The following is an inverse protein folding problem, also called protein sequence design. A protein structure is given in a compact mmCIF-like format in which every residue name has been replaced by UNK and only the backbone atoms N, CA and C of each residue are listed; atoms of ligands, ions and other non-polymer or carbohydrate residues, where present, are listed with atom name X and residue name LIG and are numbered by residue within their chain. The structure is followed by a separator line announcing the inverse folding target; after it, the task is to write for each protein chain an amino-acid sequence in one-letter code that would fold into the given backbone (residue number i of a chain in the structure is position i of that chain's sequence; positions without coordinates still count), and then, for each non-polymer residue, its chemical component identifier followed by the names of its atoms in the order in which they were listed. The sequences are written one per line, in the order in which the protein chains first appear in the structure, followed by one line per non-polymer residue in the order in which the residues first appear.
data_IF_434960547565
#
_entry.id   IF_434960547565
#
_cell.length_a   1.000
_cell.length_b   1.000
_cell.length_c   1.000
_cell.angle_alpha   90.00
_cell.angle_beta   90.00
_cell.angle_gamma   90.00
#
_symmetry.space_group_name_H-M   'P 1'
#
loop_
_entity.id
_entity.type
_entity.pdbx_description
1 polymer ?
#
# COMPACT_ATOMS: atom_id res chain seq x y z
N UNK A 1 10.27 15.66 -69.61
CA UNK A 1 9.09 16.55 -70.81
C UNK A 1 8.49 17.51 -69.60
N UNK A 2 8.99 19.09 -69.70
CA UNK A 2 8.14 20.04 -69.92
C UNK A 2 7.15 19.97 -69.19
N UNK A 3 6.72 21.30 -68.51
CA UNK A 3 7.44 22.72 -68.39
C UNK A 3 6.21 23.33 -67.98
N UNK A 4 6.45 24.84 -66.82
CA UNK A 4 5.67 25.70 -66.11
C UNK A 4 4.61 26.41 -67.12
N UNK A 5 3.75 27.31 -66.46
CA UNK A 5 3.09 28.17 -66.76
C UNK A 5 1.55 28.31 -67.37
N UNK A 6 0.75 29.02 -67.07
CA UNK A 6 0.61 30.55 -66.94
C UNK A 6 -0.88 30.85 -66.49
N UNK A 7 -0.66 32.00 -65.63
CA UNK A 7 -1.74 33.03 -65.83
C UNK A 7 -3.55 32.92 -65.22
N UNK A 8 -4.30 33.59 -64.46
CA UNK A 8 -4.29 35.35 -64.04
C UNK A 8 -5.44 35.75 -63.98
N UNK A 9 -5.37 36.46 -63.01
CA UNK A 9 -6.75 37.33 -62.64
C UNK A 9 -7.94 37.68 -63.65
N UNK A 10 -9.02 37.77 -62.54
CA UNK A 10 -9.88 38.74 -62.79
C UNK A 10 -10.72 38.45 -61.37
N UNK A 11 -10.31 40.59 -61.13
CA UNK A 11 -11.50 40.78 -59.69
C UNK A 11 -12.73 41.46 -60.20
N UNK A 12 -13.50 41.03 -60.26
CA UNK A 12 -14.70 41.81 -60.04
C UNK A 12 -15.17 42.12 -58.22
N UNK A 13 -15.69 43.34 -58.02
CA UNK A 13 -16.07 43.70 -56.57
C UNK A 13 -17.77 44.16 -56.34
N UNK A 14 -18.17 44.43 -55.85
CA UNK A 14 -18.88 44.93 -54.34
C UNK A 14 -19.56 43.72 -53.42
N UNK A 15 -19.40 43.98 -52.37
CA UNK A 15 -19.99 45.26 -51.24
C UNK A 15 -21.30 44.34 -50.74
N UNK A 16 -21.22 44.20 -49.96
CA UNK A 16 -22.43 44.29 -48.91
C UNK A 16 -22.86 43.03 -47.86
N UNK A 17 -22.51 43.40 -46.57
CA UNK A 17 -23.13 42.48 -45.22
C UNK A 17 -22.11 42.04 -44.61
N UNK A 18 -22.73 42.59 -43.13
CA UNK A 18 -21.42 42.63 -42.02
C UNK A 18 -22.08 40.77 -41.20
N UNK A 19 -20.57 40.53 -40.32
CA UNK A 19 -20.54 39.82 -38.87
C UNK A 19 -20.95 38.77 -38.71
N UNK A 20 -20.04 38.07 -38.10
CA UNK A 20 -19.86 37.04 -36.68
C UNK A 20 -19.91 35.74 -37.12
N UNK A 21 -18.82 34.99 -36.82
CA UNK A 21 -18.34 33.84 -36.73
C UNK A 21 -17.37 33.11 -36.69
N UNK A 22 -17.01 33.72 -34.79
CA UNK A 22 -15.37 32.90 -34.84
C UNK A 22 -15.76 31.15 -34.56
N UNK A 23 -14.53 30.74 -35.13
CA UNK A 23 -13.77 29.18 -35.33
C UNK A 23 -13.90 28.77 -33.59
N UNK A 24 -14.74 28.95 -32.94
CA UNK A 24 -14.67 28.03 -31.58
C UNK A 24 -14.35 26.91 -32.48
N UNK A 25 -12.82 26.06 -31.91
CA UNK A 25 -12.56 24.67 -31.47
C UNK A 25 -13.25 24.29 -30.17
N UNK A 26 -14.17 23.89 -30.61
CA UNK A 26 -14.90 22.66 -29.25
C UNK A 26 -13.83 21.87 -28.82
N UNK A 27 -13.13 21.91 -27.62
CA UNK A 27 -12.12 21.24 -27.02
C UNK A 27 -13.13 20.09 -26.16
N UNK A 28 -13.71 19.45 -26.92
CA UNK A 28 -14.85 18.21 -26.15
C UNK A 28 -13.41 17.23 -25.14
N UNK A 29 -13.77 17.74 -24.06
CA UNK A 29 -13.56 17.02 -23.24
C UNK A 29 -13.91 15.84 -22.39
N UNK A 30 -13.96 14.93 -23.47
CA UNK A 30 -14.10 13.65 -23.31
C UNK A 30 -13.75 12.99 -21.74
N UNK A 31 -14.76 14.04 -21.18
CA UNK A 31 -14.46 12.61 -19.46
C UNK A 31 -14.98 11.66 -19.08
N UNK A 32 -14.48 10.47 -19.62
CA UNK A 32 -14.75 9.42 -19.07
C UNK A 32 -14.80 8.96 -18.16
N UNK A 33 -15.71 9.42 -17.43
CA UNK A 33 -16.48 9.11 -16.03
C UNK A 33 -16.47 7.41 -16.12
N UNK A 34 -16.26 7.08 -15.04
CA UNK A 34 -16.05 5.57 -14.99
C UNK A 34 -16.82 5.54 -13.51
N UNK A 35 -18.67 5.73 -13.50
CA UNK A 35 -19.39 5.50 -12.67
C UNK A 35 -19.08 3.79 -12.51
N UNK A 36 -18.86 3.36 -11.74
CA UNK A 36 -18.99 1.46 -11.31
C UNK A 36 -20.57 1.68 -10.97
N UNK A 37 -21.41 1.27 -11.07
CA UNK A 37 -22.66 1.19 -10.25
C UNK A 37 -22.34 0.04 -9.20
N UNK A 38 -22.10 0.76 -8.52
CA UNK A 38 -21.82 0.02 -7.25
C UNK A 38 -23.22 -0.45 -6.22
N UNK A 39 -23.23 -1.81 -5.82
CA UNK A 39 -24.27 -2.54 -5.51
C UNK A 39 -24.45 -1.37 -4.17
N UNK A 40 -25.77 -1.78 -3.59
CA UNK A 40 -26.34 -2.15 -2.33
C UNK A 40 -25.12 -2.74 -1.25
N UNK A 41 -25.15 -4.03 -1.58
CA UNK A 41 -24.52 -4.65 -0.74
C UNK A 41 -23.08 -4.53 -0.46
N UNK A 42 -22.35 -4.48 -1.54
CA UNK A 42 -20.91 -3.53 -1.56
C UNK A 42 -20.53 -2.59 -0.68
N UNK A 43 -21.92 -1.53 -0.58
CA UNK A 43 -21.81 -0.21 0.30
C UNK A 43 -22.12 -0.56 1.69
N UNK A 44 -22.92 -1.57 2.06
CA UNK A 44 -22.76 -2.18 3.20
C UNK A 44 -21.93 -3.04 3.57
N UNK A 45 -20.82 -3.71 2.56
CA UNK A 45 -19.70 -4.47 3.50
C UNK A 45 -18.47 -3.45 3.48
N UNK A 46 -18.44 -2.04 2.46
CA UNK A 46 -17.57 -1.24 2.89
C UNK A 46 -17.55 -0.99 3.60
N UNK A 47 -18.80 -0.24 4.39
CA UNK A 47 -19.12 0.69 5.64
C UNK A 47 -18.72 -0.51 7.12
N UNK A 48 -18.77 -1.65 7.14
CA UNK A 48 -18.15 -2.63 7.52
C UNK A 48 -16.74 -2.42 7.95
N UNK A 49 -15.74 -2.62 7.07
CA UNK A 49 -14.85 -2.31 7.07
C UNK A 49 -14.01 -1.38 7.34
N UNK A 50 -14.70 -0.08 7.13
CA UNK A 50 -14.76 1.33 7.43
C UNK A 50 -14.86 1.36 9.33
N UNK A 51 -15.77 1.15 9.66
CA UNK A 51 -15.85 0.69 11.02
C UNK A 51 -15.08 -0.18 11.71
N UNK A 52 -14.82 -1.03 11.71
CA UNK A 52 -13.47 -1.75 11.95
C UNK A 52 -12.11 -1.13 11.97
N UNK A 53 -11.87 -0.78 10.64
CA UNK A 53 -10.50 -0.26 10.65
C UNK A 53 -10.67 1.07 11.23
N UNK A 54 -11.74 1.97 11.02
CA UNK A 54 -11.53 3.09 12.51
C UNK A 54 -11.40 2.78 13.56
N UNK A 55 -11.72 2.00 14.16
CA UNK A 55 -11.85 1.18 15.77
C UNK A 55 -10.22 1.04 15.98
N UNK A 56 -9.84 0.22 14.87
CA UNK A 56 -7.90 -0.46 15.21
C UNK A 56 -7.00 0.67 14.68
N UNK A 57 -7.61 1.62 13.40
CA UNK A 57 -6.49 2.92 13.46
C UNK A 57 -5.73 3.66 14.13
N UNK A 58 -6.94 3.96 15.54
CA UNK A 58 -6.63 4.51 16.77
C UNK A 58 -5.49 3.88 17.49
N UNK A 59 -5.98 2.38 17.82
CA UNK A 59 -4.81 1.10 18.03
C UNK A 59 -3.80 1.28 17.86
N UNK A 60 -3.55 1.70 16.53
CA UNK A 60 -2.41 1.48 15.92
C UNK A 60 -1.34 2.38 15.63
N UNK A 61 -2.39 3.65 15.67
CA UNK A 61 -1.14 4.88 14.96
C UNK A 61 -0.20 4.87 15.66
N UNK A 62 0.62 4.13 16.94
CA UNK A 62 1.72 4.18 17.42
C UNK A 62 2.42 3.02 17.59
N UNK A 63 1.81 1.52 17.36
CA UNK A 63 2.07 0.55 17.23
C UNK A 63 2.00 -0.09 16.06
N UNK A 64 2.00 0.36 15.13
CA UNK A 64 1.67 -0.59 13.54
C UNK A 64 2.48 -1.12 12.93
N UNK A 65 3.82 -0.61 13.12
CA UNK A 65 5.35 -1.86 12.54
C UNK A 65 4.91 -3.16 13.60
N UNK A 66 4.84 -3.00 14.93
CA UNK A 66 5.08 -4.37 16.02
C UNK A 66 3.77 -5.13 15.92
N UNK A 67 2.59 -4.43 15.45
CA UNK A 67 0.87 -5.15 15.33
C UNK A 67 1.05 -6.18 14.05
N UNK A 68 1.75 -4.83 13.23
CA UNK A 68 1.46 -6.00 11.78
C UNK A 68 2.32 -6.66 11.71
N UNK A 69 3.31 -6.63 12.03
CA UNK A 69 4.46 -7.84 11.57
C UNK A 69 4.21 -8.58 12.63
N UNK A 70 3.90 -8.54 13.57
CA UNK A 70 3.55 -9.67 14.68
C UNK A 70 2.77 -10.47 14.34
N UNK A 71 1.28 -9.98 13.91
CA UNK A 71 0.06 -11.01 13.10
C UNK A 71 0.43 -11.70 12.16
N UNK A 72 1.60 -10.96 11.23
CA UNK A 72 1.96 -11.66 9.97
C UNK A 72 2.89 -12.84 10.27
N UNK A 73 3.99 -13.11 11.14
CA UNK A 73 4.66 -13.87 11.93
C UNK A 73 3.53 -14.97 13.05
N UNK A 74 2.30 -14.74 13.83
CA UNK A 74 1.31 -15.29 14.66
C UNK A 74 0.84 -16.16 13.77
N UNK A 75 0.21 -15.14 12.68
CA UNK A 75 -0.60 -16.31 11.49
C UNK A 75 0.21 -17.49 10.59
N UNK A 76 1.67 -17.11 10.12
CA UNK A 76 2.59 -17.91 9.43
C UNK A 76 3.34 -19.16 10.31
N UNK A 77 2.93 -18.91 11.97
CA UNK A 77 3.43 -19.99 12.92
C UNK A 77 2.06 -20.98 12.68
N UNK A 78 1.05 -20.37 12.80
CA UNK A 78 -0.39 -21.36 12.70
C UNK A 78 -0.60 -21.83 11.32
N UNK A 79 -0.12 -21.64 10.72
CA UNK A 79 -0.62 -21.66 9.00
C UNK A 79 0.62 -22.99 8.85
N UNK A 80 0.42 -24.29 9.59
CA UNK A 80 0.79 -25.50 9.37
C UNK A 80 0.41 -26.08 7.98
N UNK A 81 0.03 -25.63 7.57
CA UNK A 81 -0.89 -26.39 6.07
C UNK A 81 0.40 -25.33 5.03
N UNK A 82 0.24 -24.36 5.29
CA UNK A 82 1.06 -23.22 4.37
C UNK A 82 -0.11 -22.89 3.15
N UNK A 83 -1.65 -22.61 3.28
CA UNK A 83 -2.53 -22.98 2.47
C UNK A 83 -2.94 -21.30 2.24
N UNK A 84 -2.38 -20.30 3.30
CA UNK A 84 -2.56 -19.13 4.04
C UNK A 84 -3.85 -18.83 4.69
N UNK A 85 -4.81 -19.78 4.72
CA UNK A 85 -6.02 -20.01 5.30
C UNK A 85 -6.48 -20.42 6.98
N UNK A 86 -6.44 -19.43 7.63
CA UNK A 86 -7.13 -19.68 9.16
C UNK A 86 -8.43 -20.16 9.70
N UNK A 87 -8.58 -20.12 10.52
CA UNK A 87 -10.43 -20.77 11.07
C UNK A 87 -9.95 -19.41 12.24
N UNK A 88 -11.85 -18.88 12.37
CA UNK A 88 -12.25 -17.93 12.52
C UNK A 88 -11.90 -18.42 14.21
N UNK A 89 -11.30 -19.10 15.15
CA UNK A 89 -10.90 -19.19 16.68
C UNK A 89 -9.74 -18.32 16.33
N UNK A 90 -8.37 -18.94 15.19
CA UNK A 90 -6.85 -18.74 15.44
C UNK A 90 -7.00 -17.12 15.21
N UNK A 91 -8.48 -16.23 14.63
CA UNK A 91 -8.49 -14.89 14.30
C UNK A 91 -8.86 -13.99 15.54
N UNK A 92 -10.17 -14.61 16.02
CA UNK A 92 -10.26 -14.24 17.93
C UNK A 92 -9.56 -13.96 18.38
N UNK A 93 -8.29 -15.07 18.52
CA UNK A 93 -7.63 -14.99 19.60
C UNK A 93 -6.05 -14.15 18.88
N UNK A 94 -6.12 -13.84 17.80
CA UNK A 94 -4.44 -13.05 17.50
C UNK A 94 -5.44 -11.40 17.59
N UNK A 95 -6.59 -11.42 17.72
CA UNK A 95 -7.37 -9.81 18.40
C UNK A 95 -7.25 -9.70 19.45
N UNK A 96 -7.33 -10.51 20.63
CA UNK A 96 -6.99 -10.60 21.30
C UNK A 96 -5.32 -10.60 22.61
N UNK A 97 -4.39 -11.39 21.71
CA UNK A 97 -3.04 -11.31 21.87
C UNK A 97 -2.66 -10.20 21.37
N UNK A 98 -3.10 -9.11 20.61
CA UNK A 98 -2.43 -8.31 19.97
C UNK A 98 -2.99 -7.07 20.17
N UNK A 99 -4.27 -7.03 21.27
CA UNK A 99 -4.86 -5.59 21.88
C UNK A 99 -5.29 -5.05 21.16
N UNK A 100 -6.54 -5.52 20.11
CA UNK A 100 -6.91 -5.22 19.20
C UNK A 100 -8.55 -5.88 19.16
N UNK A 101 -9.02 -5.78 20.10
CA UNK A 101 -10.36 -6.31 20.03
C UNK A 101 -11.34 -5.00 19.62
N UNK A 102 -12.24 -5.49 18.95
CA UNK A 102 -13.19 -5.02 17.89
C UNK A 102 -14.85 -5.77 18.46
N UNK A 103 -15.89 -5.21 18.71
CA UNK A 103 -17.08 -5.30 19.22
C UNK A 103 -17.10 -6.77 18.10
N UNK A 104 -17.89 -7.83 19.47
CA UNK A 104 -18.46 -9.12 18.29
C UNK A 104 -19.47 -8.39 17.18
N UNK A 105 -20.92 -7.87 17.41
CA UNK A 105 -21.01 -8.20 15.92
C UNK A 105 -20.17 -7.48 14.95
N UNK A 106 -19.57 -6.30 15.36
CA UNK A 106 -18.89 -6.27 13.77
C UNK A 106 -17.78 -6.86 13.55
N UNK A 107 -17.05 -7.73 14.12
CA UNK A 107 -16.49 -8.98 14.04
C UNK A 107 -17.31 -10.08 13.11
N UNK A 108 -18.70 -10.49 13.74
CA UNK A 108 -19.15 -10.95 13.01
C UNK A 108 -19.53 -10.93 11.93
N UNK A 109 -20.14 -9.39 11.58
CA UNK A 109 -20.38 -9.16 10.57
C UNK A 109 -19.21 -9.01 9.49
N UNK A 110 -17.93 -8.17 9.66
CA UNK A 110 -16.68 -8.83 9.31
C UNK A 110 -16.52 -10.17 8.51
N UNK A 111 -16.58 -11.15 9.43
CA UNK A 111 -16.62 -12.62 9.30
C UNK A 111 -17.09 -13.23 7.99
N UNK A 112 -18.54 -12.41 8.10
CA UNK A 112 -19.75 -13.31 6.75
C UNK A 112 -19.06 -12.64 5.94
N UNK A 113 -18.37 -11.42 5.58
CA UNK A 113 -17.94 -11.24 4.45
C UNK A 113 -17.00 -11.56 3.92
N UNK A 114 -15.70 -12.38 4.58
CA UNK A 114 -14.76 -12.61 4.20
C UNK A 114 -14.98 -14.20 4.20
N UNK A 115 -15.74 -14.77 4.59
CA UNK A 115 -15.82 -16.34 4.47
C UNK A 115 -17.19 -16.11 3.76
N UNK A 116 -16.95 -16.20 2.82
CA UNK A 116 -18.17 -16.00 1.43
C UNK A 116 -18.34 -17.33 0.66
N UNK A 117 -17.92 -18.40 1.59
CA UNK A 117 -17.93 -19.77 1.08
C UNK A 117 -18.42 -20.83 2.43
N UNK A 118 -18.42 -20.13 3.69
CA UNK A 118 -18.87 -20.82 4.68
C UNK A 118 -18.09 -21.84 5.15
N UNK A 119 -16.40 -22.02 4.72
CA UNK A 119 -15.94 -23.13 5.27
C UNK A 119 -15.13 -22.86 6.34
N UNK A 120 -15.00 -22.10 7.33
CA UNK A 120 -14.62 -21.29 8.46
C UNK A 120 -13.11 -21.22 8.37
N UNK A 121 -12.58 -20.66 7.16
CA UNK A 121 -11.43 -20.58 6.54
C UNK A 121 -11.40 -19.45 6.33
N UNK A 122 -10.61 -18.23 6.31
CA UNK A 122 -9.92 -16.78 5.73
C UNK A 122 -8.77 -16.66 5.31
N UNK A 123 -8.35 -16.21 4.52
CA UNK A 123 -6.69 -16.10 4.01
C UNK A 123 -6.45 -14.74 4.78
N UNK A 124 -4.74 -15.18 5.79
CA UNK A 124 -4.76 -13.97 6.64
C UNK A 124 -4.19 -13.12 5.93
N UNK A 125 -4.27 -12.74 4.88
CA UNK A 125 -3.88 -11.39 4.22
C UNK A 125 -4.91 -10.45 4.02
N UNK A 126 -6.42 -10.91 3.47
CA UNK A 126 -7.66 -10.76 3.53
C UNK A 126 -7.79 -10.52 4.54
N UNK A 127 -8.07 -10.99 5.54
CA UNK A 127 -8.37 -10.78 6.67
C UNK A 127 -7.47 -9.63 7.34
N UNK A 128 -5.89 -9.58 7.38
CA UNK A 128 -5.27 -8.28 7.62
C UNK A 128 -6.09 -7.00 7.15
N UNK A 129 -5.80 -6.84 5.87
CA UNK A 129 -6.40 -5.98 4.34
C UNK A 129 -7.90 -5.52 5.51
N UNK A 130 -8.58 -6.22 5.38
CA UNK A 130 -10.08 -5.70 6.55
C UNK A 130 -9.92 -5.35 7.17
N UNK A 131 -9.00 -5.40 8.39
CA UNK A 131 -9.12 -5.18 9.56
C UNK A 131 -7.99 -3.54 9.90
N UNK A 132 -7.06 -4.04 9.39
CA UNK A 132 -5.66 -2.64 9.23
C UNK A 132 -5.72 -1.88 8.12
N UNK A 133 -6.06 -2.35 7.02
CA UNK A 133 -6.83 -1.38 5.40
C UNK A 133 -4.89 -1.92 4.80
N UNK A 134 -5.03 -1.74 3.63
CA UNK A 134 -3.43 -1.51 2.85
C UNK A 134 -2.62 -0.90 2.20
N UNK A 135 -1.46 -0.65 2.35
CA UNK A 135 -0.64 -0.18 1.52
C UNK A 135 -0.94 0.40 0.30
N UNK A 136 -1.23 1.77 0.02
CA UNK A 136 -1.53 1.94 -1.24
C UNK A 136 -0.43 1.87 -2.39
N UNK A 137 -0.84 1.20 -3.70
CA UNK A 137 0.22 0.86 -4.98
C UNK A 137 1.21 1.70 -4.60
N UNK A 138 1.60 2.54 -4.75
CA UNK A 138 2.30 3.80 -5.36
C UNK A 138 3.56 3.89 -4.51
N UNK A 139 2.89 3.20 -2.38
CA UNK A 139 4.15 3.25 -1.45
C UNK A 139 4.84 1.48 -1.33
N UNK A 140 3.63 0.73 -1.98
CA UNK A 140 4.44 -0.42 -2.47
C UNK A 140 5.02 -0.73 -3.39
N UNK A 141 4.89 -0.03 -4.49
CA UNK A 141 5.87 0.27 -5.83
C UNK A 141 7.38 0.21 -5.05
N UNK A 142 7.69 1.58 -4.53
CA UNK A 142 8.97 1.74 -3.21
C UNK A 142 9.91 0.60 -2.56
N UNK A 143 8.47 -0.44 -1.74
CA UNK A 143 8.80 -1.22 -0.92
C UNK A 143 9.39 -2.20 -2.03
N UNK A 144 8.53 -2.79 -2.89
CA UNK A 144 8.85 -4.03 -4.30
C UNK A 144 10.61 -2.95 -4.37
N UNK A 145 10.86 -2.30 -4.86
CA UNK A 145 12.34 -1.33 -5.61
C UNK A 145 13.47 -1.99 -4.49
N UNK A 146 13.07 -1.22 -3.05
CA UNK A 146 14.24 -1.75 -2.08
C UNK A 146 14.32 -3.08 -1.97
N UNK A 147 13.43 -3.97 -1.50
CA UNK A 147 13.80 -5.13 -1.62
C UNK A 147 14.47 -5.82 -2.90
N UNK A 148 13.92 -5.83 -4.17
CA UNK A 148 14.46 -6.14 -5.30
C UNK A 148 16.27 -5.70 -5.18
N UNK A 149 16.30 -4.02 -4.79
CA UNK A 149 17.97 -3.78 -4.52
C UNK A 149 18.40 -4.90 -3.64
N UNK A 150 18.04 -5.53 -2.52
CA UNK A 150 18.63 -6.05 -1.65
C UNK A 150 18.74 -7.74 -2.11
N UNK A 151 17.64 -8.12 -2.99
CA UNK A 151 17.74 -9.48 -2.94
C UNK A 151 18.34 -9.64 -4.80
N UNK A 152 19.55 -8.85 -4.81
CA UNK A 152 19.81 -9.26 -5.90
C UNK A 152 20.16 -10.13 -6.68
N UNK A 153 20.37 -11.71 -6.51
CA UNK A 153 20.61 -12.63 -6.88
C UNK A 153 18.99 -13.61 -6.93
N UNK A 154 17.95 -13.12 -6.58
CA UNK A 154 16.58 -13.45 -6.67
C UNK A 154 16.12 -15.04 -6.33
N UNK A 155 16.78 -14.65 -4.90
CA UNK A 155 16.87 -16.15 -3.99
C UNK A 155 15.70 -16.18 -3.16
N UNK A 156 14.84 -15.68 -3.06
CA UNK A 156 13.67 -15.00 -2.58
C UNK A 156 13.54 -14.83 -1.46
N UNK A 157 14.74 -14.54 -0.66
CA UNK A 157 14.86 -14.23 0.94
C UNK A 157 16.30 -13.37 0.38
N UNK A 158 16.32 -12.48 1.75
CA UNK A 158 17.21 -11.58 2.11
C UNK A 158 18.07 -11.70 3.75
N UNK A 159 19.61 -12.28 3.38
CA UNK A 159 20.03 -12.41 4.55
C UNK A 159 20.20 -11.18 5.38
N UNK A 160 19.99 -11.38 7.07
CA UNK A 160 19.77 -10.45 7.37
C UNK A 160 21.35 -9.76 7.76
N UNK A 161 22.14 -10.42 7.47
CA UNK A 161 23.74 -9.65 8.00
C UNK A 161 23.71 -8.46 6.47
N UNK A 162 22.71 -8.86 5.51
CA UNK A 162 23.05 -7.63 4.16
C UNK A 162 21.73 -6.67 4.46
N UNK A 163 20.85 -6.82 5.05
CA UNK A 163 19.97 -5.90 5.49
C UNK A 163 20.92 -5.15 6.53
N UNK A 164 21.57 -5.53 7.44
CA UNK A 164 22.28 -4.84 8.26
C UNK A 164 23.54 -3.58 7.61
N UNK A 165 23.83 -4.50 6.35
CA UNK A 165 24.66 -3.70 5.80
C UNK A 165 24.01 -2.50 5.08
N UNK A 166 23.13 -2.78 4.60
CA UNK A 166 22.69 -1.60 3.12
C UNK A 166 21.90 -0.81 4.21
N UNK A 167 21.13 -1.27 5.32
CA UNK A 167 20.06 0.10 5.68
C UNK A 167 21.26 1.17 6.43
N UNK A 168 20.34 2.55 6.14
CA UNK A 168 20.97 3.96 6.57
C UNK A 168 19.97 4.31 7.00
N UNK A 169 20.43 5.02 8.40
CA UNK A 169 19.98 6.09 8.90
C UNK A 169 19.76 7.08 9.23
N UNK A 170 20.69 7.70 8.91
CA UNK A 170 21.34 8.98 8.89
C UNK A 170 20.39 10.39 8.68
N UNK A 171 19.60 9.78 7.64
CA UNK A 171 18.39 10.36 7.30
C UNK A 171 16.68 10.57 8.03
N UNK A 172 17.01 9.64 8.84
CA UNK A 172 15.68 9.52 9.64
C UNK A 172 15.94 10.53 10.69
N UNK A 173 14.45 11.21 10.96
CA UNK A 173 13.62 12.72 11.57
C UNK A 173 14.21 12.71 12.57
N UNK A 174 14.52 11.44 13.47
CA UNK A 174 14.93 11.78 14.81
C UNK A 174 16.22 11.44 15.21
N UNK A 175 17.20 11.35 13.97
CA UNK A 175 18.58 11.46 13.73
C UNK A 175 18.82 12.87 13.52
N UNK A 176 18.30 13.39 12.78
CA UNK A 176 18.39 14.81 11.78
C UNK A 176 17.94 15.57 13.44
N UNK A 177 17.45 15.34 14.04
CA UNK A 177 16.75 16.21 15.26
C UNK A 177 17.65 16.58 16.34
N UNK A 178 18.88 15.22 16.29
CA UNK A 178 19.06 14.96 17.71
C UNK A 178 18.97 14.46 18.72
N UNK A 179 17.35 13.42 18.55
CA UNK A 179 16.46 13.00 19.81
C UNK A 179 17.37 11.41 19.53
N UNK A 180 17.81 10.62 18.55
CA UNK A 180 18.23 9.25 18.70
C UNK A 180 19.52 9.52 17.94
N UNK A 181 20.36 8.49 17.79
CA UNK A 181 21.92 7.98 17.13
C UNK A 181 21.48 7.61 16.07
N UNK A 182 22.04 7.24 14.73
CA UNK A 182 21.86 6.42 13.47
C UNK A 182 22.19 4.95 14.39
N UNK A 183 22.60 4.83 14.98
CA UNK A 183 23.15 3.45 15.70
C UNK A 183 21.82 3.02 16.94
N UNK A 184 20.97 3.82 17.32
CA UNK A 184 19.91 3.43 17.98
C UNK A 184 18.67 3.29 17.19
N UNK A 185 18.63 4.02 15.91
CA UNK A 185 17.78 3.56 15.06
C UNK A 185 17.74 2.65 14.12
N UNK A 186 18.88 2.36 13.75
CA UNK A 186 19.53 0.87 13.18
C UNK A 186 19.09 -0.21 14.21
N UNK A 187 19.61 -0.21 15.12
CA UNK A 187 19.96 -1.65 16.32
C UNK A 187 18.03 -1.70 16.25
N UNK A 188 17.23 -0.66 16.76
CA UNK A 188 15.79 -0.54 16.91
C UNK A 188 14.81 -1.44 16.02
N UNK A 189 15.66 -0.75 14.39
CA UNK A 189 14.84 -1.31 13.50
C UNK A 189 15.56 -2.97 12.68
N UNK A 190 16.67 -3.53 13.42
CA UNK A 190 16.86 -4.79 13.32
C UNK A 190 16.42 -5.92 14.06
N UNK A 191 16.31 -5.36 15.51
CA UNK A 191 15.89 -5.92 16.50
C UNK A 191 14.01 -5.85 16.09
N UNK A 192 13.17 -4.95 15.55
CA UNK A 192 11.94 -5.26 15.12
C UNK A 192 11.57 -6.46 14.28
N UNK A 193 13.09 -6.15 12.99
CA UNK A 193 12.66 -7.18 11.99
C UNK A 193 13.26 -8.92 12.40
N UNK A 194 14.32 -8.66 13.29
CA UNK A 194 14.78 -9.96 13.71
C UNK A 194 13.58 -10.82 14.18
N UNK A 195 12.67 -10.09 15.14
CA UNK A 195 11.66 -10.35 16.16
C UNK A 195 10.42 -10.68 15.11
N UNK A 196 10.06 -10.17 13.95
CA UNK A 196 9.01 -10.56 13.46
C UNK A 196 9.09 -11.24 12.02
N UNK A 197 10.48 -11.90 11.80
CA UNK A 197 10.89 -13.31 10.96
C UNK A 197 10.41 -14.74 11.66
N UNK A 198 10.39 -15.07 10.86
CA UNK A 198 10.18 -16.70 11.26
C UNK A 198 11.17 -17.11 11.31
N UNK A 199 12.70 -16.87 10.76
CA UNK A 199 13.51 -17.05 10.10
C UNK A 199 14.49 -15.69 10.89
N UNK A 200 15.34 -16.08 11.90
CA UNK A 200 15.68 -14.58 12.07
C UNK A 200 17.03 -14.17 11.68
N UNK A 201 17.41 -15.23 10.67
CA UNK A 201 18.99 -15.12 9.97
C UNK A 201 18.55 -14.22 8.60
N UNK A 202 17.45 -14.38 7.79
CA UNK A 202 17.27 -14.35 6.84
C UNK A 202 15.41 -13.38 6.52
N UNK A 203 14.98 -12.12 5.97
CA UNK A 203 13.80 -11.81 5.66
C UNK A 203 13.51 -12.35 3.73
N UNK A 204 11.87 -12.51 4.04
CA UNK A 204 11.26 -12.87 3.19
C UNK A 204 10.82 -11.82 2.83
N UNK A 205 10.25 -11.53 1.71
CA UNK A 205 9.52 -10.19 0.76
C UNK A 205 8.25 -9.50 1.58
N UNK A 206 7.40 -11.03 1.96
CA UNK A 206 6.37 -10.04 3.11
C UNK A 206 6.69 -9.92 4.07
N UNK A 207 7.41 -10.61 5.23
CA UNK A 207 8.06 -9.93 6.44
C UNK A 207 8.53 -8.57 6.26
N UNK A 208 8.84 -8.20 5.29
CA UNK A 208 9.72 -6.64 4.14
C UNK A 208 8.32 -5.99 4.31
N UNK A 209 7.61 -6.51 3.67
CA UNK A 209 6.57 -5.90 3.18
C UNK A 209 5.54 -5.27 4.75
N UNK A 210 5.36 -6.55 5.50
CA UNK A 210 4.84 -6.25 6.99
C UNK A 210 5.24 -5.02 7.50
N UNK A 211 6.82 -4.79 7.38
CA UNK A 211 7.32 -4.11 8.15
C UNK A 211 6.76 -2.37 7.97
N UNK A 212 6.83 -2.61 6.55
CA UNK A 212 6.55 -1.11 5.88
C UNK A 212 5.03 -0.74 5.78
N UNK A 213 4.01 -1.80 5.73
CA UNK A 213 2.97 -1.76 5.67
C UNK A 213 2.59 -1.01 7.43
N UNK A 214 3.31 -1.59 8.45
CA UNK A 214 2.79 -1.08 9.53
C UNK A 214 3.51 0.19 9.86
N UNK A 215 4.82 0.67 9.27
CA UNK A 215 5.40 1.92 9.16
C UNK A 215 4.17 2.67 8.64
N UNK A 216 3.67 2.24 7.56
CA UNK A 216 2.85 3.27 6.67
C UNK A 216 1.31 3.88 7.55
N UNK A 217 1.21 3.30 8.19
CA UNK A 217 -0.07 3.28 8.90
C UNK A 217 0.16 4.57 9.79
N UNK A 218 1.47 5.06 10.42
CA UNK A 218 2.00 6.28 11.22
C UNK A 218 2.33 7.42 10.42
N UNK A 219 1.93 7.37 9.01
CA UNK A 219 2.43 8.39 8.21
C UNK A 219 1.32 8.53 6.89
N UNK A 220 1.04 10.08 6.84
CA UNK A 220 0.12 10.57 6.28
C UNK A 220 0.09 10.52 4.42
N UNK A 221 1.38 11.54 4.84
CA UNK A 221 1.90 11.72 2.70
C UNK A 221 2.56 10.43 2.63
N UNK A 222 2.71 10.38 1.38
CA UNK A 222 3.17 9.15 0.36
C UNK A 222 4.44 10.00 -0.24
N UNK A 223 4.66 11.07 -0.64
CA UNK A 223 6.09 11.36 -0.77
C UNK A 223 6.87 10.90 0.82
N UNK A 224 6.54 11.48 2.45
CA UNK A 224 7.07 11.44 3.34
C UNK A 224 7.67 10.14 3.45
N UNK A 225 6.58 9.25 3.59
CA UNK A 225 6.87 7.47 3.54
C UNK A 225 7.93 7.35 2.20
N UNK A 226 7.72 7.50 1.30
CA UNK A 226 8.73 7.33 0.13
C UNK A 226 9.83 7.56 0.26
N UNK A 227 10.18 8.95 0.91
CA UNK A 227 11.83 9.15 0.89
C UNK A 227 12.00 8.84 2.37
N UNK A 228 11.24 8.31 3.32
CA UNK A 228 12.42 7.63 4.57
C UNK A 228 12.67 6.23 3.44
N UNK A 229 12.07 5.93 2.48
CA UNK A 229 12.54 4.62 1.95
C UNK A 229 13.91 4.66 0.93
N UNK A 230 14.19 5.52 0.16
CA UNK A 230 14.71 6.45 -0.65
C UNK A 230 16.01 6.48 0.16
N UNK A 231 16.17 7.37 1.49
CA UNK A 231 16.59 7.64 2.41
C UNK A 231 17.18 5.97 3.20
N UNK A 232 16.49 5.51 3.33
CA UNK A 232 17.12 3.95 4.14
C UNK A 232 17.67 3.26 3.04
N UNK A 233 17.49 3.23 1.89
CA UNK A 233 18.03 1.98 1.36
C UNK A 233 19.13 2.39 -0.52
N UNK A 234 18.66 4.11 -0.23
CA UNK A 234 19.45 4.66 -1.35
C UNK A 234 18.72 3.97 -3.00
N UNK A 235 17.28 4.30 -2.83
CA UNK A 235 16.65 3.75 -4.25
C UNK A 235 16.27 5.34 -4.98
#
# INVERSE_FOLDING_TARGET
KRRLSHRGSSISSSQGGAAAGGWAVDVRTTSVGIKQDITQQEIDESRVFRVVQGILKEKLSKRGVRVVTGLGKYFRERDQKSDGALSKAVFKQALTVFHLEVPEKDFEALWLILDDNCNDKVDYGEFTRAIIGEMNEYRKAFVRKAYMKLDFNKTGSVPMVDIRKCYCAKKHSQVLSGVATEEEIKSSFLETLEDACINSSEVSYCEFEDYYEGLSIGIMDDEDFVNILRNAWGI
#
